data_IF_609816336368
#
_entry.id   IF_609816336368
#
_cell.length_a   1.000
_cell.length_b   1.000
_cell.length_c   1.000
_cell.angle_alpha   90.00
_cell.angle_beta   90.00
_cell.angle_gamma   90.00
#
_symmetry.space_group_name_H-M   'P 1'
#
loop_
_entity.id
_entity.type
_entity.pdbx_description
1 polymer ?
#
# COMPACT_ATOMS: atom_id res chain seq x y z
N UNK A 1 1.34 12.42 14.11
CA UNK A 1 2.04 12.56 15.22
C UNK A 1 1.28 11.91 16.59
N UNK A 2 2.12 11.25 17.54
CA UNK A 2 1.40 10.43 18.53
C UNK A 2 1.04 11.34 19.65
N UNK A 3 -0.25 11.21 19.74
CA UNK A 3 -0.74 11.71 21.04
C UNK A 3 0.18 11.44 22.67
N UNK A 4 0.62 11.94 23.33
CA UNK A 4 1.35 12.06 24.30
C UNK A 4 0.60 13.43 25.66
N UNK A 5 1.01 12.85 26.93
CA UNK A 5 1.01 13.97 28.19
C UNK A 5 1.96 14.55 28.29
N UNK A 6 1.61 16.39 28.44
CA UNK A 6 2.86 17.21 28.75
C UNK A 6 3.64 16.50 29.92
N UNK A 7 3.04 15.77 31.37
CA UNK A 7 4.27 15.15 31.93
C UNK A 7 4.71 13.86 31.91
N UNK A 8 4.05 12.91 30.82
CA UNK A 8 4.67 11.67 30.59
C UNK A 8 6.34 12.08 30.56
N UNK A 9 6.37 11.00 31.48
CA UNK A 9 8.28 10.01 30.76
C UNK A 9 7.76 9.14 29.25
N UNK A 10 9.01 8.81 28.84
CA UNK A 10 9.07 7.95 27.61
C UNK A 10 8.40 6.42 28.50
N UNK A 11 8.89 5.74 29.25
CA UNK A 11 8.55 4.74 30.15
C UNK A 11 7.11 4.72 29.78
N UNK A 12 6.80 5.52 30.36
CA UNK A 12 4.87 5.69 30.52
C UNK A 12 4.11 6.01 29.65
N UNK A 13 4.74 6.72 28.48
CA UNK A 13 4.37 6.65 27.40
C UNK A 13 3.99 5.03 26.64
N UNK A 14 4.89 4.46 26.65
CA UNK A 14 5.28 3.04 26.03
C UNK A 14 4.03 2.33 26.94
N UNK A 15 4.50 2.27 28.13
CA UNK A 15 3.56 1.28 28.95
C UNK A 15 2.23 1.72 29.21
N UNK A 16 1.66 2.92 28.54
CA UNK A 16 0.28 3.31 29.01
C UNK A 16 -0.95 2.26 28.47
N UNK A 17 -1.27 1.88 29.46
CA UNK A 17 -2.33 0.63 28.84
C UNK A 17 -1.96 -0.88 28.80
N UNK A 18 -0.50 -1.16 29.66
CA UNK A 18 -0.03 -2.21 29.39
C UNK A 18 -0.10 -3.06 30.57
N UNK A 19 -0.02 -4.12 30.57
CA UNK A 19 0.56 -4.92 32.11
C UNK A 19 1.92 -4.50 32.38
N UNK A 20 2.03 -4.71 34.12
CA UNK A 20 3.18 -4.03 34.72
C UNK A 20 4.37 -5.04 34.20
N UNK A 21 4.46 -6.33 33.90
CA UNK A 21 5.18 -7.86 33.55
C UNK A 21 5.63 -6.91 32.57
N UNK A 22 5.07 -6.02 31.60
CA UNK A 22 5.54 -5.94 29.64
C UNK A 22 6.92 -4.98 30.25
N UNK A 23 7.32 -4.53 31.31
CA UNK A 23 7.96 -3.16 31.33
C UNK A 23 9.74 -3.99 31.67
N UNK A 24 9.91 -5.08 31.24
CA UNK A 24 11.65 -4.94 31.24
C UNK A 24 11.42 -5.06 29.41
N UNK A 25 10.28 -5.77 28.55
CA UNK A 25 10.46 -5.77 27.09
C UNK A 25 10.24 -4.50 26.74
N UNK A 26 9.45 -3.85 27.51
CA UNK A 26 9.48 -1.81 26.45
C UNK A 26 11.01 -1.24 26.75
N UNK A 27 11.86 -1.64 28.08
CA UNK A 27 12.99 -0.91 27.84
C UNK A 27 13.43 -1.49 26.75
N UNK A 28 13.99 -3.03 26.79
CA UNK A 28 14.30 -4.08 25.58
C UNK A 28 14.51 -2.85 24.63
N UNK A 29 12.95 -3.06 23.90
CA UNK A 29 12.36 -2.45 22.40
C UNK A 29 12.93 -1.04 22.66
N UNK A 30 12.84 -0.11 23.76
CA UNK A 30 13.29 1.15 23.64
C UNK A 30 14.72 1.32 23.18
N UNK A 31 15.46 0.27 24.06
CA UNK A 31 16.91 0.60 23.94
C UNK A 31 17.48 0.14 22.43
N UNK A 32 16.74 -1.00 21.71
CA UNK A 32 16.94 -1.11 20.18
C UNK A 32 16.67 -0.34 19.39
N UNK A 33 15.89 0.45 19.68
CA UNK A 33 15.34 1.85 19.17
C UNK A 33 15.80 2.80 19.33
N UNK A 34 17.37 2.62 20.25
CA UNK A 34 18.30 3.82 20.72
C UNK A 34 17.83 5.08 21.23
N UNK A 35 16.67 4.62 21.85
CA UNK A 35 16.07 5.61 23.42
C UNK A 35 16.30 4.90 24.51
N UNK A 36 18.12 5.05 24.98
CA UNK A 36 18.06 4.73 26.24
C UNK A 36 17.75 5.52 27.64
N UNK A 37 17.17 6.67 27.84
CA UNK A 37 17.33 7.51 28.85
C UNK A 37 15.60 7.70 28.94
N UNK A 38 15.11 6.38 29.58
CA UNK A 38 13.64 6.00 29.54
C UNK A 38 12.87 6.93 30.59
N UNK A 39 13.58 7.60 31.55
CA UNK A 39 12.95 8.68 32.18
C UNK A 39 12.75 10.13 31.37
N UNK A 40 13.06 10.28 30.31
CA UNK A 40 13.02 11.29 29.16
C UNK A 40 11.90 12.01 29.13
N UNK A 41 11.35 13.28 29.54
CA UNK A 41 9.76 13.51 29.11
C UNK A 41 9.33 13.58 27.48
N UNK A 42 8.08 13.01 27.14
CA UNK A 42 8.16 12.93 25.72
C UNK A 42 7.69 14.42 25.23
N UNK A 43 7.28 15.45 25.74
CA UNK A 43 7.60 17.37 25.12
C UNK A 43 8.89 17.29 24.52
N UNK A 44 10.23 16.75 25.25
CA UNK A 44 11.36 16.99 24.86
C UNK A 44 12.39 16.49 23.95
N UNK A 45 11.79 15.27 23.40
CA UNK A 45 12.07 14.45 22.59
C UNK A 45 11.94 15.29 21.29
N UNK A 46 12.72 14.56 20.37
CA UNK A 46 12.79 15.13 19.05
C UNK A 46 11.60 14.43 18.31
N UNK A 47 10.73 14.51 17.13
CA UNK A 47 10.39 14.05 16.14
C UNK A 47 10.43 12.73 15.95
N UNK A 48 11.69 12.06 15.75
CA UNK A 48 12.36 11.08 15.45
C UNK A 48 11.85 9.98 16.56
N UNK A 49 12.80 10.68 17.59
CA UNK A 49 12.32 9.71 18.51
C UNK A 49 10.92 9.50 19.43
N UNK A 50 10.41 10.69 19.03
CA UNK A 50 8.48 10.41 19.43
C UNK A 50 8.01 9.49 18.52
N UNK A 51 8.54 9.57 17.39
CA UNK A 51 7.98 8.29 16.04
C UNK A 51 8.56 6.83 16.81
N UNK A 52 9.77 6.80 17.08
CA UNK A 52 10.71 5.60 17.96
C UNK A 52 9.86 5.08 19.10
N UNK A 53 9.55 5.65 19.62
CA UNK A 53 8.92 5.39 20.88
C UNK A 53 6.89 5.09 20.58
N UNK A 54 6.25 5.64 19.84
CA UNK A 54 4.84 5.21 19.36
C UNK A 54 5.19 4.10 18.85
N UNK A 55 6.53 3.73 17.64
CA UNK A 55 6.52 2.30 17.42
C UNK A 55 7.07 1.14 18.44
N UNK A 56 7.29 1.90 19.71
CA UNK A 56 7.88 0.51 20.60
C UNK A 56 6.84 0.54 21.53
N UNK A 57 6.01 1.45 21.69
CA UNK A 57 4.83 1.37 22.77
C UNK A 57 3.69 -0.04 21.37
N UNK A 58 3.98 0.41 20.03
CA UNK A 58 3.39 -0.95 19.32
C UNK A 58 3.77 -2.38 18.87
N UNK A 59 5.08 -2.09 20.04
CA UNK A 59 5.81 -3.38 19.40
C UNK A 59 5.78 -4.59 21.19
N UNK A 60 5.20 -3.70 22.19
CA UNK A 60 5.68 -4.33 23.55
C UNK A 60 4.82 -5.64 23.86
N UNK A 61 3.63 -5.47 23.33
CA UNK A 61 2.59 -6.60 23.70
C UNK A 61 2.23 -7.21 21.98
N UNK A 62 1.84 -8.45 22.27
CA UNK A 62 1.85 -9.34 21.42
C UNK A 62 0.25 -9.18 20.92
N UNK A 63 0.35 -9.31 19.58
CA UNK A 63 -1.33 -8.34 19.32
C UNK A 63 -1.80 -9.44 17.91
N UNK A 64 -2.59 -9.73 17.63
CA UNK A 64 -3.25 -11.03 16.57
C UNK A 64 -2.62 -10.07 15.17
N UNK A 65 -2.89 -8.79 15.11
CA UNK A 65 -2.71 -7.79 13.85
C UNK A 65 -1.75 -6.63 14.28
N UNK A 66 -1.08 -6.51 13.87
CA UNK A 66 0.06 -5.57 13.76
C UNK A 66 -0.16 -4.14 12.37
N UNK A 67 -0.60 -3.16 12.24
CA UNK A 67 -0.77 -2.32 11.24
C UNK A 67 0.60 -0.80 11.18
N UNK A 68 1.61 -1.47 10.74
CA UNK A 68 2.39 -0.05 10.06
C UNK A 68 2.33 0.72 9.15
N UNK A 69 2.68 1.82 9.59
CA UNK A 69 2.82 2.87 8.40
C UNK A 69 4.36 3.58 8.35
N UNK A 70 5.28 3.45 7.29
CA UNK A 70 6.00 3.75 7.11
C UNK A 70 7.22 3.29 8.34
N UNK A 71 7.04 2.27 9.10
CA UNK A 71 8.25 2.12 9.93
C UNK A 71 9.24 1.82 9.83
N UNK A 72 10.07 2.18 8.98
CA UNK A 72 11.48 2.13 8.82
C UNK A 72 12.08 4.05 8.92
N UNK A 73 11.10 4.54 8.85
CA UNK A 73 11.75 5.88 8.70
C UNK A 73 12.09 6.62 9.83
N UNK A 74 13.23 7.12 10.71
CA UNK A 74 13.95 7.72 11.41
C UNK A 74 14.41 6.44 12.31
N UNK A 75 14.81 5.17 11.54
CA UNK A 75 15.71 4.22 11.84
C UNK A 75 16.74 4.30 11.31
N UNK A 76 17.74 4.20 11.78
CA UNK A 76 19.26 3.98 11.41
C UNK A 76 19.14 2.39 10.86
N UNK A 77 20.51 1.91 10.52
CA UNK A 77 20.80 0.72 9.60
C UNK A 77 20.24 -0.28 10.93
N UNK A 78 20.86 -0.62 12.09
CA UNK A 78 20.94 -1.48 13.04
C UNK A 78 19.27 -1.73 13.45
N UNK A 79 18.47 -0.23 13.58
CA UNK A 79 16.99 -1.00 14.06
C UNK A 79 16.37 -1.15 13.43
N UNK A 80 16.96 -1.17 11.80
CA UNK A 80 16.21 -1.34 10.91
C UNK A 80 16.38 -3.11 10.80
N UNK A 81 17.67 -3.97 10.74
CA UNK A 81 18.05 -5.11 11.18
C UNK A 81 17.48 -5.86 12.20
N UNK A 82 16.98 -4.72 13.58
CA UNK A 82 16.60 -5.35 14.41
C UNK A 82 14.81 -5.72 14.17
N UNK A 83 14.45 -4.55 13.69
CA UNK A 83 12.92 -4.58 13.37
C UNK A 83 12.04 -5.67 12.22
N UNK A 84 13.72 -5.87 11.49
CA UNK A 84 13.46 -7.02 10.49
C UNK A 84 13.08 -8.31 11.29
N UNK A 85 13.92 -8.39 12.15
CA UNK A 85 13.98 -9.80 13.00
C UNK A 85 12.63 -9.71 13.36
N UNK A 86 12.75 -8.66 14.59
CA UNK A 86 11.11 -8.80 15.42
C UNK A 86 9.87 -9.24 14.24
N UNK A 87 9.86 -8.43 13.26
CA UNK A 87 8.86 -9.00 12.58
C UNK A 87 8.84 -10.10 11.42
N UNK A 88 9.98 -10.78 11.52
CA UNK A 88 10.40 -12.39 10.95
C UNK A 88 9.47 -13.25 12.29
N UNK A 89 9.64 -13.13 13.74
CA UNK A 89 9.63 -13.51 14.40
C UNK A 89 7.95 -13.65 15.34
N UNK A 90 7.51 -12.49 14.53
CA UNK A 90 5.87 -12.37 14.81
C UNK A 90 4.75 -13.30 14.48
N UNK A 91 4.55 -13.90 15.23
CA UNK A 91 3.53 -15.04 14.92
C UNK A 91 1.71 -14.05 14.70
N UNK A 92 1.73 -13.14 14.72
CA UNK A 92 0.31 -12.44 13.83
C UNK A 92 0.34 -12.02 12.91
N UNK A 93 -0.83 -11.73 12.10
CA UNK A 93 -0.81 -10.68 10.84
C UNK A 93 -0.19 -9.63 11.20
N UNK A 94 0.50 -8.72 9.97
CA UNK A 94 0.57 -8.20 9.53
C UNK A 94 0.81 -7.21 8.40
N UNK A 95 -0.09 -5.68 8.41
CA UNK A 95 -0.16 -5.04 7.12
C UNK A 95 0.98 -3.79 7.60
N UNK A 96 1.72 -3.81 6.35
CA UNK A 96 2.65 -2.43 6.23
C UNK A 96 2.56 -1.60 5.05
N UNK A 97 2.63 -0.27 5.08
CA UNK A 97 2.73 0.70 4.60
C UNK A 97 3.94 0.86 4.40
N UNK A 98 5.22 0.91 3.20
CA UNK A 98 6.48 1.74 3.23
C UNK A 98 6.94 1.61 1.82
N UNK A 99 7.94 2.22 2.03
CA UNK A 99 8.70 2.85 0.65
C UNK A 99 10.46 1.98 0.83
N UNK A 100 10.76 1.48 1.44
CA UNK A 100 11.71 0.93 1.75
C UNK A 100 11.65 -0.61 0.59
N UNK A 101 12.02 -0.80 -0.04
CA UNK A 101 11.95 -1.64 -0.82
C UNK A 101 12.89 -3.31 -0.49
N UNK A 102 14.07 -2.93 0.29
CA UNK A 102 14.79 -3.82 0.49
C UNK A 102 14.14 -4.74 1.99
N UNK A 103 13.62 -3.73 3.10
CA UNK A 103 12.63 -4.09 4.00
C UNK A 103 11.65 -5.08 3.55
N UNK A 104 11.09 -4.60 2.28
CA UNK A 104 9.88 -5.06 2.13
C UNK A 104 10.03 -6.73 1.52
N UNK A 105 11.38 -6.53 0.64
CA UNK A 105 11.80 -8.06 0.24
C UNK A 105 12.34 -9.21 0.73
N UNK A 106 13.17 -8.70 2.30
CA UNK A 106 13.46 -9.17 3.12
C UNK A 106 11.78 -9.93 4.50
N UNK A 107 10.92 -9.05 4.41
CA UNK A 107 10.13 -9.65 5.30
C UNK A 107 8.43 -9.44 5.01
N UNK A 108 7.92 -9.41 3.55
CA UNK A 108 6.92 -9.58 3.37
C UNK A 108 6.53 -11.40 2.29
N UNK A 109 5.53 -11.51 2.31
CA UNK A 109 5.33 -12.89 2.09
C UNK A 109 3.82 -12.51 1.04
N UNK A 110 3.66 -11.28 0.85
CA UNK A 110 2.34 -11.20 0.08
C UNK A 110 2.63 -9.68 -0.29
N UNK A 111 2.57 -9.08 -1.43
CA UNK A 111 1.89 -7.56 -1.65
C UNK A 111 0.46 -7.45 -2.85
N UNK A 112 -0.04 -5.87 -2.17
CA UNK A 112 -0.83 -5.85 -2.45
C UNK A 112 -0.75 -4.52 -2.91
N UNK A 113 -1.22 -4.02 -4.16
CA UNK A 113 -0.73 -2.74 -4.81
C UNK A 113 -2.23 -1.96 -5.58
N UNK A 114 -2.43 -1.14 -4.95
CA UNK A 114 -3.71 -0.34 -5.18
C UNK A 114 -3.01 0.53 -6.34
N UNK A 115 -3.51 0.08 -7.65
CA UNK A 115 -3.72 0.54 -9.23
C UNK A 115 -4.93 1.16 -10.13
N UNK A 116 -5.03 2.05 -10.54
CA UNK A 116 -6.31 2.69 -11.03
C UNK A 116 -7.39 1.91 -10.28
N UNK A 117 -7.19 2.51 -9.21
CA UNK A 117 -8.72 1.70 -8.21
C UNK A 117 -9.01 0.94 -8.12
N UNK A 118 -8.20 -0.37 -8.07
CA UNK A 118 -8.62 -1.70 -8.61
C UNK A 118 -7.20 -2.42 -7.32
N UNK A 119 -7.37 -3.53 -7.08
CA UNK A 119 -6.54 -3.93 -5.93
C UNK A 119 -6.06 -5.27 -6.58
N UNK A 120 -4.60 -5.64 -7.00
CA UNK A 120 -3.88 -6.64 -7.17
C UNK A 120 -2.99 -7.12 -5.74
N UNK A 121 -3.24 -8.45 -5.49
CA UNK A 121 -2.70 -9.22 -4.45
C UNK A 121 -1.94 -10.29 -5.55
N UNK A 122 -0.22 -10.48 -4.90
CA UNK A 122 0.66 -11.15 -5.55
C UNK A 122 1.44 -11.38 -4.06
N UNK A 123 1.40 -13.09 -4.00
CA UNK A 123 1.59 -14.30 -3.04
C UNK A 123 3.10 -14.18 -3.35
N UNK A 124 3.76 -13.27 -3.03
CA UNK A 124 5.43 -13.21 -2.94
C UNK A 124 6.36 -12.27 -2.04
N UNK A 125 7.02 -11.97 -2.19
CA UNK A 125 8.08 -10.69 -1.78
C UNK A 125 7.83 -9.56 -3.07
N UNK A 126 8.96 -8.84 -2.72
CA UNK A 126 8.91 -7.85 -3.25
C UNK A 126 9.41 -7.67 -4.88
N UNK A 127 10.99 -8.62 -4.81
CA UNK A 127 11.42 -8.74 -6.19
C UNK A 127 10.68 -9.46 -7.09
N UNK A 128 9.80 -10.70 -6.61
CA UNK A 128 8.57 -11.28 -7.51
C UNK A 128 7.73 -10.49 -7.52
N UNK A 129 7.06 -9.73 -7.34
CA UNK A 129 6.07 -8.46 -7.00
C UNK A 129 6.41 -8.14 -8.52
N UNK A 130 7.61 -7.19 -8.45
CA UNK A 130 7.97 -6.90 -9.50
C UNK A 130 7.79 -7.50 -10.90
N UNK A 131 8.59 -8.72 -11.26
CA UNK A 131 8.57 -9.59 -12.30
C UNK A 131 6.83 -9.69 -12.51
N UNK A 132 6.05 -10.22 -11.86
CA UNK A 132 4.64 -10.36 -11.79
C UNK A 132 3.77 -9.08 -12.20
N UNK A 133 4.25 -8.05 -11.88
CA UNK A 133 3.68 -6.65 -12.05
C UNK A 133 4.31 -6.60 -13.74
N UNK A 134 5.27 -6.82 -13.91
CA UNK A 134 5.39 -6.78 -15.27
C UNK A 134 4.67 -7.60 -16.43
N UNK A 135 4.77 -8.66 -15.83
CA UNK A 135 4.06 -8.98 -17.26
C UNK A 135 2.65 -9.30 -17.35
N UNK A 136 2.12 -8.86 -15.60
CA UNK A 136 0.78 -8.56 -15.93
C UNK A 136 0.82 -7.24 -17.11
N UNK A 137 1.27 -5.83 -16.85
CA UNK A 137 1.38 -4.67 -17.81
C UNK A 137 1.38 -4.65 -19.39
N UNK A 138 2.28 -5.66 -19.41
CA UNK A 138 2.41 -6.35 -20.88
C UNK A 138 1.74 -7.06 -21.68
N UNK A 139 0.53 -7.81 -20.42
CA UNK A 139 -0.29 -8.55 -20.81
C UNK A 139 -1.64 -7.63 -21.23
N UNK A 140 -1.74 -6.51 -20.58
CA UNK A 140 -2.70 -5.31 -20.43
C UNK A 140 -2.38 -4.84 -21.72
N UNK A 141 -1.16 -4.19 -22.07
CA UNK A 141 -1.09 -3.55 -23.51
C UNK A 141 -0.76 -4.32 -24.69
N UNK A 142 -0.89 -5.01 -24.75
CA UNK A 142 -0.89 -6.95 -25.69
C UNK A 142 -2.23 -6.79 -25.88
N UNK A 143 -2.95 -6.48 -24.96
CA UNK A 143 -4.83 -6.94 -25.42
C UNK A 143 -5.74 -5.32 -25.92
N UNK A 144 -5.19 -4.41 -24.81
CA UNK A 144 -5.16 -2.85 -25.66
C UNK A 144 -4.83 -2.85 -27.04
N UNK A 145 -3.75 -2.98 -27.34
CA UNK A 145 -3.37 -3.30 -28.85
C UNK A 145 -4.12 -4.18 -29.83
N UNK A 146 -4.67 -5.03 -29.24
CA UNK A 146 -5.49 -6.14 -30.15
C UNK A 146 -6.72 -5.21 -30.56
N UNK A 147 -6.98 -4.56 -29.12
CA UNK A 147 -8.72 -4.45 -28.89
C UNK A 147 -8.56 -2.93 -29.63
N UNK A 148 -7.32 -2.25 -29.82
CA UNK A 148 -7.09 -0.54 -30.72
C UNK A 148 -7.22 -1.54 -32.62
N UNK A 149 -6.65 -2.68 -32.81
CA UNK A 149 -6.15 -2.67 -34.25
C UNK A 149 -7.66 -3.54 -35.06
N UNK A 150 -8.74 -4.32 -33.90
CA UNK A 150 -10.09 -4.58 -34.23
C UNK A 150 -10.71 -3.37 -34.36
N UNK A 151 -10.76 -2.23 -33.66
CA UNK A 151 -11.65 -1.20 -33.75
C UNK A 151 -11.15 -0.35 -34.79
N UNK A 152 -9.81 -0.34 -35.37
CA UNK A 152 -9.70 0.18 -36.66
C UNK A 152 -9.95 -0.31 -37.65
N UNK A 153 -10.01 -1.78 -37.68
CA UNK A 153 -10.50 -2.52 -38.74
C UNK A 153 -11.82 -1.95 -38.86
N UNK A 154 -12.77 -2.60 -37.80
CA UNK A 154 -14.27 -2.09 -37.62
C UNK A 154 -14.61 -0.49 -38.33
N UNK A 155 -13.95 0.35 -38.13
CA UNK A 155 -14.16 1.91 -38.20
C UNK A 155 -13.52 1.52 -39.78
N UNK A 156 -12.76 0.83 -40.31
CA UNK A 156 -12.96 1.07 -41.70
C UNK A 156 -13.40 0.36 -42.48
N UNK A 157 -14.05 -0.54 -42.14
CA UNK A 157 -15.03 -1.48 -42.62
C UNK A 157 -16.71 -0.46 -42.71
N UNK A 158 -16.63 0.38 -41.76
CA UNK A 158 -17.79 1.06 -41.58
C UNK A 158 -18.13 2.31 -42.45
N UNK A 159 -16.54 2.64 -42.48
CA UNK A 159 -16.11 3.73 -43.26
C UNK A 159 -16.62 3.36 -44.71
N UNK A 160 -16.25 2.37 -45.00
CA UNK A 160 -16.06 2.19 -46.60
C UNK A 160 -17.88 2.08 -47.03
N UNK A 161 -18.76 2.61 -46.35
CA UNK A 161 -19.71 2.59 -46.79
C UNK A 161 -20.97 1.49 -46.85
N UNK A 162 -20.61 0.43 -46.26
CA UNK A 162 -21.28 -0.88 -45.86
C UNK A 162 -23.17 -0.38 -45.56
N UNK A 163 -23.49 -0.52 -46.56
CA UNK A 163 -24.92 -0.43 -46.38
C UNK A 163 -25.44 -1.51 -45.30
N UNK A 164 -25.89 -1.84 -44.26
CA UNK A 164 -26.92 -2.88 -43.76
C UNK A 164 -28.03 -3.52 -43.74
N UNK A 165 -27.64 -4.39 -45.81
CA UNK A 165 -28.51 -4.86 -46.09
C UNK A 165 -28.63 -6.89 -45.23
N UNK A 166 -28.18 -6.86 -45.03
CA UNK A 166 -27.86 -8.33 -44.06
C UNK A 166 -27.66 -8.24 -42.48
N UNK A 167 -28.77 -8.91 -41.96
CA UNK A 167 -28.89 -9.23 -40.10
C UNK A 167 -27.22 -9.54 -40.12
N UNK A 168 -25.89 -10.28 -40.85
CA UNK A 168 -25.23 -10.69 -40.35
C UNK A 168 -24.23 -9.02 -40.79
N UNK A 169 -24.68 -7.71 -40.93
CA UNK A 169 -23.68 -6.43 -41.27
C UNK A 169 -24.46 -5.75 -40.22
N UNK A 170 -26.15 -6.06 -39.61
CA UNK A 170 -26.11 -5.43 -38.60
C UNK A 170 -25.80 -5.85 -37.30
N UNK A 171 -25.37 -6.99 -36.94
CA UNK A 171 -25.12 -7.89 -35.89
C UNK A 171 -23.18 -7.20 -35.54
N UNK A 172 -22.82 -7.65 -36.63
CA UNK A 172 -21.33 -6.10 -36.61
C UNK A 172 -21.12 -5.06 -36.47
N UNK A 173 -22.25 -4.24 -36.83
CA UNK A 173 -22.08 -2.59 -36.35
C UNK A 173 -22.25 -2.89 -34.69
N UNK A 174 -23.63 -3.75 -34.29
CA UNK A 174 -24.12 -3.36 -33.18
C UNK A 174 -22.72 -4.08 -32.46
N UNK A 175 -22.10 -4.57 -32.39
CA UNK A 175 -21.28 -5.06 -31.68
C UNK A 175 -19.86 -4.30 -31.73
N UNK A 176 -20.03 -3.49 -32.89
CA UNK A 176 -18.50 -2.62 -32.49
C UNK A 176 -18.83 -1.49 -31.93
N UNK A 177 -19.94 -1.00 -31.67
CA UNK A 177 -20.85 0.49 -31.07
C UNK A 177 -20.82 0.16 -29.20
N UNK A 178 -21.28 -1.56 -29.37
CA UNK A 178 -20.73 -2.23 -28.23
C UNK A 178 -19.07 -1.99 -27.48
N UNK A 179 -18.55 -2.32 -28.44
CA UNK A 179 -17.43 -2.60 -27.83
C UNK A 179 -16.79 -1.14 -27.63
N UNK A 180 -16.96 -0.15 -28.22
CA UNK A 180 -16.75 1.51 -28.45
C UNK A 180 -17.75 1.91 -27.10
N UNK A 181 -19.10 1.50 -26.67
CA UNK A 181 -19.32 1.98 -25.58
C UNK A 181 -18.34 1.65 -24.11
N UNK A 182 -18.53 0.56 -24.36
CA UNK A 182 -17.60 -0.23 -23.28
C UNK A 182 -15.60 0.04 -23.19
N UNK A 183 -15.70 0.66 -23.91
CA UNK A 183 -14.52 1.39 -23.60
C UNK A 183 -14.20 2.72 -23.40
N UNK A 184 -15.33 3.54 -23.95
CA UNK A 184 -15.58 4.66 -22.92
C UNK A 184 -16.00 4.59 -21.85
N UNK A 185 -16.65 3.89 -21.44
CA UNK A 185 -17.52 4.04 -19.55
C UNK A 185 -16.24 3.23 -18.62
N UNK A 186 -15.00 2.24 -19.68
CA UNK A 186 -14.16 1.65 -18.51
C UNK A 186 -13.58 3.28 -18.38
N UNK A 187 -13.02 4.26 -19.55
CA UNK A 187 -12.22 5.64 -19.14
C UNK A 187 -12.98 6.32 -17.93
N UNK A 188 -14.25 6.64 -18.68
CA UNK A 188 -15.24 7.23 -17.42
C UNK A 188 -15.35 6.89 -16.22
N UNK A 189 -15.19 5.46 -16.42
CA UNK A 189 -15.04 5.16 -14.66
C UNK A 189 -13.72 5.10 -14.35
N UNK A 190 -12.36 5.18 -14.87
CA UNK A 190 -10.89 5.85 -14.66
C UNK A 190 -10.82 7.14 -14.32
N UNK A 191 -11.87 8.28 -14.98
CA UNK A 191 -11.66 9.41 -14.72
C UNK A 191 -12.38 9.61 -13.60
N UNK A 192 -13.56 9.06 -13.55
CA UNK A 192 -14.16 9.34 -11.77
C UNK A 192 -13.47 9.35 -10.75
N UNK A 193 -12.64 7.97 -10.99
CA UNK A 193 -12.18 6.98 -9.59
C UNK A 193 -10.75 7.77 -9.69
N UNK A 194 -10.23 8.86 -10.14
CA UNK A 194 -9.35 9.63 -10.10
C UNK A 194 -9.30 10.71 -9.53
N UNK A 195 -11.07 11.53 -10.09
CA UNK A 195 -11.20 12.34 -9.34
C UNK A 195 -11.93 12.55 -8.11
N UNK A 196 -12.28 11.43 -7.65
CA UNK A 196 -12.74 10.76 -6.14
C UNK A 196 -11.19 10.65 -5.01
N UNK A 197 -10.42 10.08 -6.08
CA UNK A 197 -9.20 10.20 -5.06
C UNK A 197 -8.61 11.06 -4.91
N UNK A 198 -8.27 12.04 -5.52
CA UNK A 198 -7.88 13.45 -5.28
C UNK A 198 -8.79 14.06 -4.45
N UNK A 199 -10.34 14.02 -4.56
CA UNK A 199 -11.52 14.80 -3.31
C UNK A 199 -10.91 14.47 -1.91
N UNK A 200 -10.89 12.77 -1.93
CA UNK A 200 -10.05 12.72 -0.75
C UNK A 200 -9.13 13.08 -0.18
N UNK A 201 -8.09 12.77 -1.07
CA UNK A 201 -6.39 13.61 -0.67
C UNK A 201 -6.90 14.67 0.07
N UNK A 202 -7.67 16.07 -0.79
CA UNK A 202 -7.50 17.48 0.00
C UNK A 202 -8.25 17.44 1.16
N UNK A 203 -9.14 16.41 1.37
CA UNK A 203 -9.92 16.15 3.06
C UNK A 203 -8.58 15.78 3.77
N UNK A 204 -7.86 14.90 3.84
CA UNK A 204 -6.90 14.38 4.77
C UNK A 204 -5.45 15.48 4.77
N UNK A 205 -5.41 16.30 4.41
CA UNK A 205 -4.43 17.68 4.13
C UNK A 205 -4.83 18.88 4.85
N UNK A 206 -5.41 18.90 6.32
CA UNK A 206 -5.64 19.37 6.94
C UNK A 206 -6.04 19.42 8.70
#
# INVERSE_FOLDING_TARGET
TPLYYDNENVLEYVMRGKHADSQPKAKEILNKLGITNHAAMMNILSGGQKKRAALARTLVEPARLLILDEPTNHLDNDMVLWLEQFIKSFKGELIMVTHDRYFLDNVTNRIVELDKASLYSYDTNYSGFLELKTQREEMERATEAKRQNILRKELAWIRRGCQARSTKQQARIDRFEDMKEASKQARARFDKQLMDMNSVSSRLGR
#
